data_IF_772276308515
#
_entry.id   IF_772276308515
#
_cell.length_a   1.000
_cell.length_b   1.000
_cell.length_c   1.000
_cell.angle_alpha   90.00
_cell.angle_beta   90.00
_cell.angle_gamma   90.00
#
_symmetry.space_group_name_H-M   'P 1'
#
loop_
_entity.id
_entity.type
_entity.pdbx_description
1 polymer ?
#
# COMPACT_ATOMS: atom_id res chain seq x y z
N UNK A 1 8.87 -2.80 -13.98
CA UNK A 1 9.12 -1.30 -14.34
C UNK A 1 9.53 -0.86 -12.46
N UNK A 2 11.21 -0.61 -12.07
CA UNK A 2 11.66 -0.73 -10.83
C UNK A 2 11.41 0.51 -10.23
N UNK A 3 10.96 0.87 -8.94
CA UNK A 3 10.93 2.27 -8.60
C UNK A 3 12.37 2.23 -7.86
N UNK A 4 13.35 3.05 -8.15
CA UNK A 4 14.45 3.13 -7.35
C UNK A 4 14.70 4.63 -6.42
N UNK A 5 15.05 4.32 -5.26
CA UNK A 5 15.38 5.47 -4.28
C UNK A 5 16.92 6.38 -4.68
N UNK A 6 17.23 6.99 -5.52
CA UNK A 6 18.33 7.43 -6.00
C UNK A 6 18.89 8.56 -5.78
N UNK A 7 19.76 7.99 -4.47
CA UNK A 7 21.41 8.75 -4.13
C UNK A 7 22.23 9.12 -5.27
N UNK A 8 22.42 10.34 -6.17
CA UNK A 8 23.14 10.28 -7.13
C UNK A 8 24.17 9.74 -7.39
N UNK A 9 24.76 8.61 -7.89
CA UNK A 9 26.01 7.78 -7.79
C UNK A 9 25.95 6.95 -7.27
N UNK A 10 25.23 6.27 -6.15
CA UNK A 10 25.94 4.73 -5.35
C UNK A 10 24.54 3.71 -5.81
N UNK A 11 25.23 2.63 -5.86
CA UNK A 11 24.68 1.04 -6.18
C UNK A 11 22.90 0.88 -5.16
N UNK A 12 22.14 0.50 -6.23
CA UNK A 12 21.08 0.75 -5.92
C UNK A 12 20.86 0.21 -4.40
N UNK A 13 20.02 0.57 -3.09
CA UNK A 13 20.46 -0.22 -1.79
C UNK A 13 18.28 -0.38 -2.21
N UNK A 14 18.27 -1.95 -1.39
CA UNK A 14 16.85 -2.13 -1.23
C UNK A 14 16.22 -1.63 -0.32
N UNK A 15 15.24 -0.95 -0.58
CA UNK A 15 13.99 -0.41 0.68
C UNK A 15 14.08 -0.91 2.28
N UNK A 16 14.31 0.03 2.95
CA UNK A 16 14.44 -0.46 4.35
C UNK A 16 12.73 -1.19 4.72
N UNK A 17 13.46 -2.13 5.45
CA UNK A 17 12.27 -3.65 6.53
C UNK A 17 11.47 -2.77 6.40
N UNK A 18 9.96 -2.76 6.35
CA UNK A 18 8.05 -2.28 6.56
C UNK A 18 8.27 -0.67 6.01
N UNK A 19 9.22 -0.61 5.13
CA UNK A 19 9.21 0.59 3.78
C UNK A 19 8.20 0.51 3.53
N UNK A 20 6.98 1.10 2.94
CA UNK A 20 6.47 1.46 2.21
C UNK A 20 5.48 2.62 1.11
N UNK A 21 4.84 2.41 0.04
CA UNK A 21 4.48 3.94 0.03
C UNK A 21 2.72 3.54 -0.16
N UNK A 22 2.34 4.57 0.79
CA UNK A 22 0.95 4.43 0.87
C UNK A 22 -0.28 5.57 -0.23
N UNK A 23 -1.06 5.15 -0.72
CA UNK A 23 -2.05 6.10 -1.07
C UNK A 23 -3.16 5.74 0.05
N UNK A 24 -3.54 7.31 0.75
CA UNK A 24 -5.24 7.33 0.95
C UNK A 24 -5.84 8.03 0.09
N UNK A 25 -7.24 7.07 0.10
CA UNK A 25 -8.23 7.18 -0.42
C UNK A 25 -9.35 7.76 0.56
N UNK A 26 -10.68 8.35 0.18
CA UNK A 26 -11.03 9.22 0.75
C UNK A 26 -12.54 8.43 1.47
N UNK A 27 -13.03 7.00 1.18
CA UNK A 27 -13.59 5.88 2.03
C UNK A 27 -13.39 4.86 2.23
N UNK A 28 -13.71 3.97 3.14
CA UNK A 28 -13.40 2.49 3.00
C UNK A 28 -13.82 1.58 1.27
N UNK A 29 -15.00 2.49 1.20
CA UNK A 29 -15.39 1.70 0.14
C UNK A 29 -14.57 1.45 -1.24
N UNK A 30 -13.84 2.58 -1.47
CA UNK A 30 -12.81 2.81 -2.42
C UNK A 30 -11.79 1.78 -2.15
N UNK A 31 -10.82 1.62 -1.11
CA UNK A 31 -10.14 0.41 -0.89
C UNK A 31 -10.49 -1.04 -1.08
N UNK A 32 -11.74 -1.13 -1.08
CA UNK A 32 -12.49 -2.36 -1.00
C UNK A 32 -12.41 -2.68 -2.55
N UNK A 33 -13.01 -1.32 -3.58
CA UNK A 33 -13.18 -1.34 -5.09
C UNK A 33 -11.98 -1.48 -5.74
N UNK A 34 -10.78 -0.56 -4.99
CA UNK A 34 -9.07 -0.89 -5.56
C UNK A 34 -8.84 -2.17 -5.61
N UNK A 35 -8.94 -2.71 -4.17
CA UNK A 35 -8.60 -4.25 -3.99
C UNK A 35 -9.00 -5.32 -4.87
N UNK A 36 -10.44 -5.15 -4.94
CA UNK A 36 -10.87 -6.07 -6.10
C UNK A 36 -11.21 -6.23 -7.65
N UNK A 37 -10.36 -4.35 -7.81
CA UNK A 37 -9.68 -3.92 -8.90
C UNK A 37 -8.48 -4.91 -9.42
N UNK A 38 -7.45 -4.87 -8.60
CA UNK A 38 -6.81 -5.54 -8.78
C UNK A 38 -6.37 -6.91 -8.80
N UNK A 39 -7.56 -7.51 -8.20
CA UNK A 39 -7.33 -9.06 -8.22
C UNK A 39 -7.89 -9.37 -9.52
N UNK A 40 -9.01 -8.60 -9.84
CA UNK A 40 -9.52 -8.77 -11.78
C UNK A 40 -8.07 -8.71 -12.87
N UNK A 41 -7.51 -7.55 -12.51
CA UNK A 41 -6.04 -7.59 -13.26
C UNK A 41 -5.32 -8.61 -13.40
N UNK A 42 -5.02 -9.67 -12.17
CA UNK A 42 -4.37 -10.86 -11.84
C UNK A 42 -3.64 -10.19 -10.80
N UNK A 43 -3.42 -9.14 -10.20
CA UNK A 43 -2.82 -9.20 -8.85
C UNK A 43 -3.20 -9.80 -7.88
N UNK A 44 -2.47 -10.33 -6.52
CA UNK A 44 -2.61 -10.91 -5.31
C UNK A 44 -1.84 -9.72 -4.17
N UNK A 45 -3.20 -8.38 -4.29
CA UNK A 45 -3.13 -8.03 -2.98
C UNK A 45 -3.46 -8.56 -1.65
N UNK A 46 -2.59 -8.45 -0.47
CA UNK A 46 -3.51 -8.83 0.92
C UNK A 46 -4.42 -8.51 1.22
N UNK A 47 -4.46 -9.30 2.38
CA UNK A 47 -6.02 -9.20 2.83
C UNK A 47 -6.64 -7.67 3.06
N UNK A 48 -7.61 -7.32 2.59
CA UNK A 48 -7.92 -5.82 3.57
C UNK A 48 -8.80 -6.14 5.19
N UNK A 49 -7.91 -5.26 5.83
CA UNK A 49 -7.93 -5.44 7.18
C UNK A 49 -8.46 -3.88 7.96
N UNK A 50 -8.64 -3.91 8.93
CA UNK A 50 -9.08 -2.68 9.81
C UNK A 50 -8.45 -2.62 10.68
N UNK A 51 -7.54 -1.70 10.92
CA UNK A 51 -6.68 -1.06 11.84
C UNK A 51 -6.69 0.48 12.50
N UNK A 52 -6.27 0.19 14.29
CA UNK A 52 -6.32 1.85 14.67
C UNK A 52 -4.85 2.90 14.17
N UNK A 53 -5.09 3.86 14.16
CA UNK A 53 -3.77 4.62 13.76
C UNK A 53 -3.93 5.84 14.70
N UNK A 54 -3.52 5.76 16.22
CA UNK A 54 -4.07 6.76 16.88
C UNK A 54 -5.07 6.53 17.67
N UNK A 55 -6.57 7.15 17.40
CA UNK A 55 -7.89 7.43 17.46
C UNK A 55 -8.60 6.72 16.48
N UNK A 56 -7.87 6.56 15.66
CA UNK A 56 -8.70 6.38 14.33
C UNK A 56 -8.88 5.05 13.58
N UNK A 57 -9.85 4.53 13.26
CA UNK A 57 -10.22 3.31 12.73
C UNK A 57 -10.06 3.88 11.04
N UNK A 58 -8.86 2.62 10.60
CA UNK A 58 -8.48 2.42 9.09
C UNK A 58 -8.94 1.64 8.55
N UNK A 59 -9.24 1.51 6.93
CA UNK A 59 -9.43 0.28 6.13
C UNK A 59 -8.59 0.38 5.69
N UNK A 60 -7.42 -0.97 5.22
CA UNK A 60 -6.20 -1.03 4.76
C UNK A 60 -6.16 -1.83 3.89
N UNK A 61 -4.93 -2.43 2.73
CA UNK A 61 -4.39 -3.23 2.44
C UNK A 61 -3.09 -3.05 1.67
N UNK A 62 -1.92 -3.95 1.88
CA UNK A 62 -0.82 -4.02 1.44
C UNK A 62 -1.18 -5.17 0.04
N UNK A 63 -0.33 -4.27 -1.12
CA UNK A 63 0.31 -4.96 -2.47
C UNK A 63 1.56 -5.22 -2.52
N UNK A 64 2.27 -6.35 -2.54
CA UNK A 64 4.06 -6.02 -2.90
C UNK A 64 3.78 -5.86 -4.92
N UNK A 65 4.91 -4.85 -4.60
CA UNK A 65 4.83 -4.06 -5.80
C UNK A 65 6.34 -4.72 -6.03
N UNK A 66 7.13 -4.96 -7.11
CA UNK A 66 8.40 -5.44 -7.54
C UNK A 66 9.64 -5.05 -6.60
N UNK A 67 10.54 -5.53 -6.58
CA UNK A 67 11.79 -4.77 -5.66
C UNK A 67 11.15 -4.77 -4.31
N UNK A 68 11.09 -5.67 -3.78
CA UNK A 68 10.64 -5.74 -2.49
C UNK A 68 9.74 -4.58 -1.75
N UNK A 69 9.58 -3.69 -2.85
CA UNK A 69 7.83 -2.82 -3.03
C UNK A 69 7.41 -2.74 -1.68
N UNK A 70 6.58 -2.30 -0.59
CA UNK A 70 4.87 -2.51 -0.32
C UNK A 70 4.21 -1.06 -0.98
N UNK A 71 3.52 -1.44 -1.13
CA UNK A 71 1.99 -0.58 -1.47
C UNK A 71 1.69 -0.36 -0.57
N UNK A 72 0.91 0.79 0.63
CA UNK A 72 -0.36 0.62 1.04
C UNK A 72 -1.48 1.38 0.36
N UNK A 73 -2.69 0.67 0.10
CA UNK A 73 -3.63 1.60 0.22
C UNK A 73 -4.70 1.73 1.30
N UNK A 74 -5.04 2.97 2.04
CA UNK A 74 -5.98 3.23 2.79
C UNK A 74 -7.04 4.43 2.65
N UNK A 75 -8.00 4.07 3.75
CA UNK A 75 -8.82 5.24 4.05
C UNK A 75 -9.02 5.13 5.35
N UNK A 76 -9.88 6.66 6.32
CA UNK A 76 -10.25 6.70 7.85
C UNK A 76 -11.81 5.95 7.34
N UNK A 77 -11.75 5.08 8.54
CA UNK A 77 -13.04 4.64 8.97
C UNK A 77 -13.89 6.60 8.97
N UNK A 78 -15.43 5.83 8.68
CA UNK A 78 -16.17 7.09 8.98
C UNK A 78 -16.56 6.51 11.06
N UNK A 79 -16.13 8.21 11.69
CA UNK A 79 -16.47 7.90 13.01
C UNK A 79 -18.40 7.62 12.96
#
# INVERSE_FOLDING_TARGET
>A
MTLILTGMGKTPQPYPRNFHIGFILDNPQDVHTRHESLRADGYQPGPVEVTTRGRERWTLFYHPAGDNLLIEVSAPEPV
#
